data_IF_572989173925
#
_entry.id   IF_572989173925
#
_cell.length_a   1.000
_cell.length_b   1.000
_cell.length_c   1.000
_cell.angle_alpha   90.00
_cell.angle_beta   90.00
_cell.angle_gamma   90.00
#
_symmetry.space_group_name_H-M   'P 1'
#
loop_
_entity.id
_entity.type
_entity.pdbx_description
1 polymer ?
#
# COMPACT_ATOMS: atom_id res chain seq x y z
N UNK A 1 3.76 -27.09 -3.49
CA UNK A 1 3.91 -25.63 -3.57
C UNK A 1 3.97 -25.17 -1.94
N UNK A 2 2.73 -25.50 -1.03
CA UNK A 2 2.89 -24.91 -0.05
C UNK A 2 4.23 -24.95 0.71
N UNK A 3 4.64 -26.57 0.75
CA UNK A 3 5.73 -26.95 1.27
C UNK A 3 7.33 -25.97 1.27
N UNK A 4 7.41 -25.58 -0.05
CA UNK A 4 8.27 -24.86 -0.85
C UNK A 4 8.46 -23.22 -0.48
N UNK A 5 7.02 -22.84 0.15
CA UNK A 5 6.36 -21.32 0.41
C UNK A 5 6.89 -21.69 2.22
N UNK A 6 6.57 -22.86 2.82
CA UNK A 6 7.33 -22.58 4.49
C UNK A 6 8.52 -22.49 4.84
N UNK A 7 9.02 -23.75 3.30
CA UNK A 7 10.91 -23.61 3.49
C UNK A 7 11.42 -22.21 3.19
N UNK A 8 10.93 -21.16 2.57
CA UNK A 8 11.00 -20.29 1.78
C UNK A 8 12.36 -19.47 2.98
N UNK A 9 13.09 -18.97 2.99
CA UNK A 9 14.23 -18.21 4.01
C UNK A 9 14.96 -17.40 3.59
N UNK A 10 13.85 -16.54 3.67
CA UNK A 10 13.24 -14.92 3.40
C UNK A 10 12.10 -14.41 4.05
N UNK A 11 12.09 -13.03 4.66
CA UNK A 11 10.91 -12.38 5.06
C UNK A 11 9.85 -12.42 4.10
N UNK A 12 8.50 -13.12 4.49
CA UNK A 12 6.98 -13.37 4.30
C UNK A 12 6.09 -11.93 4.09
N UNK A 13 5.15 -12.11 3.47
CA UNK A 13 4.28 -10.77 3.52
C UNK A 13 2.98 -11.55 4.38
N UNK A 14 2.51 -11.34 5.15
CA UNK A 14 1.29 -11.42 6.11
C UNK A 14 0.03 -11.39 5.14
N UNK A 15 0.14 -9.74 4.36
CA UNK A 15 -0.79 -9.51 3.46
C UNK A 15 -0.16 -8.57 2.30
N UNK A 16 -1.30 -9.17 1.32
CA UNK A 16 -0.79 -8.77 -0.10
C UNK A 16 -2.25 -8.36 -0.63
N UNK A 17 -2.34 -7.28 -1.31
CA UNK A 17 -3.80 -6.42 -1.74
C UNK A 17 -3.61 -4.68 -2.31
N UNK A 18 -3.78 -4.42 -3.07
CA UNK A 18 -4.03 -3.18 -3.71
C UNK A 18 -4.79 -2.05 -3.54
N UNK A 19 -4.92 -0.75 -3.38
CA UNK A 19 -5.16 0.40 -3.16
C UNK A 19 -6.85 0.04 -3.62
N UNK A 20 -8.18 0.08 -3.26
CA UNK A 20 -9.55 0.08 -3.64
C UNK A 20 -9.77 1.21 -4.14
N UNK A 21 -10.55 0.78 -5.36
CA UNK A 21 -11.13 2.28 -6.28
C UNK A 21 -12.07 3.21 -5.59
N UNK A 22 -12.35 4.67 -5.99
CA UNK A 22 -13.33 5.34 -5.67
C UNK A 22 -14.25 5.95 -6.60
N UNK A 23 -15.68 6.41 -6.16
CA UNK A 23 -16.41 6.57 -7.09
C UNK A 23 -16.08 8.60 -7.31
N UNK A 24 -15.41 8.90 -5.91
CA UNK A 24 -15.10 10.36 -5.70
C UNK A 24 -13.58 10.39 -4.91
N UNK A 25 -12.58 11.26 -4.61
CA UNK A 25 -11.74 11.01 -3.96
C UNK A 25 -11.76 11.22 -2.15
N UNK A 26 -12.97 11.59 -2.21
CA UNK A 26 -13.50 11.40 -0.62
C UNK A 26 -13.57 10.05 -0.31
N UNK A 27 -14.52 9.21 -1.47
CA UNK A 27 -14.70 8.08 -1.22
C UNK A 27 -13.34 6.76 -1.35
N UNK A 28 -12.69 7.21 -2.33
CA UNK A 28 -10.91 6.77 -2.26
C UNK A 28 -10.50 6.59 -1.21
N UNK A 29 -10.51 7.62 -0.23
CA UNK A 29 -10.15 7.89 0.77
C UNK A 29 -10.63 7.18 2.11
N UNK A 30 -11.40 7.62 1.96
CA UNK A 30 -12.83 6.20 2.71
C UNK A 30 -12.56 4.68 2.74
N UNK A 31 -12.38 4.44 1.74
CA UNK A 31 -12.21 2.92 0.90
C UNK A 31 -10.92 2.50 1.58
N UNK A 32 -10.00 3.41 1.06
CA UNK A 32 -8.56 3.19 1.64
C UNK A 32 -8.64 2.85 2.80
N UNK A 33 -9.18 3.84 3.40
CA UNK A 33 -8.71 4.00 5.45
C UNK A 33 -9.59 2.61 6.02
N UNK A 34 -10.73 1.98 5.50
CA UNK A 34 -11.67 0.52 5.58
C UNK A 34 -10.35 -0.31 5.35
N UNK A 35 -9.74 -0.32 4.01
CA UNK A 35 -8.55 -1.38 3.24
C UNK A 35 -7.46 -1.76 5.30
N UNK A 36 -6.88 -0.12 5.48
CA UNK A 36 -5.83 -0.22 6.15
C UNK A 36 -6.56 -0.80 7.81
N UNK A 37 -7.40 -0.23 7.93
CA UNK A 37 -8.48 -0.07 9.41
C UNK A 37 -8.17 -2.19 9.54
N UNK A 38 -8.57 -2.56 8.55
CA UNK A 38 -9.37 -4.30 8.37
C UNK A 38 -7.61 -5.53 8.28
N UNK A 39 -6.77 -4.50 8.07
CA UNK A 39 -4.99 -5.43 8.24
C UNK A 39 -4.96 -5.77 9.53
N UNK A 40 -4.52 -6.96 9.58
CA UNK A 40 -4.00 -7.58 10.91
C UNK A 40 -2.59 -7.15 11.27
N UNK A 41 -1.93 -7.16 12.37
CA UNK A 41 -0.81 -6.63 12.47
C UNK A 41 0.71 -7.47 11.86
N UNK A 42 1.44 -6.69 11.31
CA UNK A 42 2.17 -8.04 10.41
C UNK A 42 2.75 -6.95 9.11
N UNK A 43 3.55 -7.74 8.05
CA UNK A 43 4.21 -7.37 6.88
C UNK A 43 3.21 -7.32 5.74
N UNK A 44 2.67 -6.26 5.50
CA UNK A 44 1.93 -5.75 4.02
C UNK A 44 2.46 -4.96 3.00
N UNK A 45 1.92 -5.84 2.04
CA UNK A 45 2.52 -4.81 0.91
C UNK A 45 1.11 -4.38 0.23
N UNK A 46 1.06 -2.89 0.00
CA UNK A 46 0.09 -2.51 -0.91
C UNK A 46 -0.01 -1.84 -1.83
N UNK A 47 -0.08 -2.62 -2.99
CA UNK A 47 0.11 -1.93 -4.31
C UNK A 47 -0.70 -0.78 -4.61
N UNK A 48 -0.05 0.17 -5.46
CA UNK A 48 -0.57 1.39 -6.17
C UNK A 48 0.38 1.75 -7.11
N UNK A 49 -0.16 2.34 -7.89
CA UNK A 49 -0.11 3.05 -9.54
C UNK A 49 0.15 5.10 -9.38
N UNK A 50 0.81 5.51 -8.18
CA UNK A 50 0.77 7.00 -8.32
C UNK A 50 1.42 7.74 -9.87
N UNK A 51 0.42 8.53 -10.18
CA UNK A 51 0.32 9.08 -11.41
C UNK A 51 0.58 10.86 -11.21
N UNK A 52 0.66 11.38 -12.37
CA UNK A 52 0.58 12.81 -12.43
C UNK A 52 -0.43 12.57 -13.68
N UNK A 53 -0.84 14.03 -13.56
CA UNK A 53 -2.46 14.38 -14.46
C UNK A 53 -1.95 14.47 -15.75
N UNK A 54 -1.84 14.04 -16.65
CA UNK A 54 -1.13 14.19 -17.83
C UNK A 54 -1.97 13.70 -19.28
N UNK A 55 -2.49 14.35 -20.32
CA UNK A 55 -3.44 13.72 -21.58
C UNK A 55 -2.75 12.79 -21.97
N UNK A 56 -1.27 12.60 -22.33
CA UNK A 56 -0.71 10.99 -22.42
C UNK A 56 -1.68 9.98 -21.31
N UNK A 57 -1.40 10.06 -20.49
CA UNK A 57 -1.59 9.28 -19.03
C UNK A 57 -3.55 8.83 -19.33
N UNK A 58 -4.37 9.93 -19.99
CA UNK A 58 -5.66 10.07 -19.64
C UNK A 58 -5.87 9.31 -21.18
N UNK A 59 -4.93 8.80 -22.42
CA UNK A 59 -5.07 8.01 -23.20
C UNK A 59 -4.60 6.55 -23.03
N UNK A 60 -3.79 6.54 -22.27
CA UNK A 60 -3.19 5.22 -22.08
C UNK A 60 -3.78 4.32 -21.11
N UNK A 61 -4.45 5.04 -20.54
CA UNK A 61 -5.71 3.80 -19.18
C UNK A 61 -6.67 4.93 -18.76
N UNK A 62 -8.01 3.93 -19.02
CA UNK A 62 -8.69 4.43 -18.36
C UNK A 62 -8.80 4.77 -16.65
N UNK A 63 -7.93 3.88 -16.28
CA UNK A 63 -8.06 4.08 -14.47
C UNK A 63 -6.79 5.45 -14.02
N UNK A 64 -6.59 6.92 -15.37
CA UNK A 64 -5.99 7.73 -15.11
C UNK A 64 -6.67 8.65 -14.00
N UNK A 65 -7.76 8.94 -13.22
CA UNK A 65 -7.98 9.26 -12.09
C UNK A 65 -8.27 8.61 -10.83
N UNK A 66 -7.88 7.59 -10.89
CA UNK A 66 -7.84 6.58 -9.74
C UNK A 66 -6.50 6.73 -9.14
N UNK A 67 -5.48 7.10 -10.56
CA UNK A 67 -3.74 6.60 -10.23
C UNK A 67 -3.84 8.24 -9.87
N UNK A 68 -3.83 9.05 -10.10
CA UNK A 68 -3.66 10.46 -9.94
C UNK A 68 -4.40 10.47 -8.22
N UNK A 69 -5.46 9.87 -7.72
CA UNK A 69 -5.98 9.85 -6.27
C UNK A 69 -4.97 9.61 -5.49
N UNK A 70 -4.83 8.17 -5.79
CA UNK A 70 -3.53 7.32 -5.26
C UNK A 70 -2.55 8.41 -4.93
N UNK A 71 -1.93 8.53 -5.82
CA UNK A 71 -0.54 10.09 -5.37
C UNK A 71 -0.94 10.91 -4.60
N UNK A 72 -2.31 11.63 -4.50
CA UNK A 72 -2.81 12.80 -3.55
C UNK A 72 -3.07 11.91 -2.11
N UNK A 73 -3.71 10.51 -1.93
CA UNK A 73 -3.99 9.70 -1.01
C UNK A 73 -3.03 9.78 -0.34
N UNK A 74 -1.51 9.23 -0.73
CA UNK A 74 -0.42 8.72 0.22
C UNK A 74 0.30 10.16 0.67
N UNK A 75 0.15 11.38 0.17
CA UNK A 75 0.21 12.34 0.83
C UNK A 75 -0.71 13.10 2.05
N UNK A 76 -2.00 12.57 1.85
CA UNK A 76 -2.76 13.16 2.58
C UNK A 76 -2.51 13.13 4.38
N UNK A 77 -3.02 14.09 4.63
CA UNK A 77 -2.29 14.17 6.34
C UNK A 77 -3.19 13.72 7.20
N UNK A 78 -4.35 13.24 6.61
CA UNK A 78 -5.72 12.14 7.04
C UNK A 78 -4.88 11.07 7.62
N UNK A 79 -4.14 10.14 5.83
CA UNK A 79 -3.81 9.45 6.28
C UNK A 79 -2.13 9.27 6.55
N UNK A 80 -1.36 9.83 6.94
CA UNK A 80 -0.29 9.99 7.50
C UNK A 80 -0.21 10.08 9.04
N UNK A 81 -1.31 10.89 9.75
CA UNK A 81 -2.00 11.06 11.09
C UNK A 81 -2.18 9.84 11.96
N UNK A 82 -3.14 9.09 10.70
CA UNK A 82 -3.50 7.70 11.05
C UNK A 82 -2.44 6.57 11.21
N UNK A 83 -1.42 6.77 10.00
CA UNK A 83 -0.65 5.53 10.28
C UNK A 83 0.51 5.58 11.42
N UNK A 84 0.65 7.30 12.22
CA UNK A 84 1.59 7.56 13.26
C UNK A 84 0.54 7.13 14.41
N UNK A 85 -1.03 7.58 14.07
CA UNK A 85 -1.41 7.24 15.59
C UNK A 85 -1.68 6.10 15.99
N UNK A 86 -1.71 4.93 14.79
CA UNK A 86 -1.53 3.55 14.93
C UNK A 86 -0.51 2.44 14.45
N UNK A 87 0.61 3.28 14.99
CA UNK A 87 2.30 2.89 14.60
C UNK A 87 1.99 2.09 13.24
N UNK A 88 2.03 2.69 12.50
CA UNK A 88 2.15 1.73 11.10
C UNK A 88 3.14 2.69 10.45
N UNK A 89 4.42 1.95 10.31
CA UNK A 89 5.34 1.91 9.97
C UNK A 89 5.81 1.80 8.74
N UNK A 90 5.47 2.78 7.43
CA UNK A 90 5.92 2.57 6.29
C UNK A 90 7.67 2.06 6.38
N UNK A 91 7.74 1.13 5.40
CA UNK A 91 8.82 0.83 5.25
C UNK A 91 9.26 0.16 3.93
N UNK A 92 10.51 0.13 3.84
CA UNK A 92 11.67 -0.53 2.40
C UNK A 92 12.03 -1.66 2.03
N UNK A 93 11.83 -2.67 1.15
CA UNK A 93 12.58 -4.16 1.31
C UNK A 93 13.86 -3.80 1.88
N UNK A 94 14.70 -3.08 1.44
CA UNK A 94 15.70 -2.93 2.32
C UNK A 94 15.91 -3.04 3.75
N UNK A 95 14.69 -2.23 4.21
CA UNK A 95 14.92 -2.09 5.92
C UNK A 95 13.87 -3.78 6.13
N UNK A 96 13.18 -4.24 5.42
CA UNK A 96 12.67 -5.34 5.77
C UNK A 96 13.62 -6.79 6.07
N UNK A 97 14.78 -6.37 4.97
CA UNK A 97 15.78 -7.35 4.65
C UNK A 97 16.70 -6.79 6.18
N UNK A 98 17.21 -5.83 6.27
CA UNK A 98 18.35 -5.75 7.77
C UNK A 98 17.04 -5.89 8.67
N UNK A 99 16.45 -5.75 9.02
CA UNK A 99 15.36 -6.36 9.78
C UNK A 99 15.25 -7.57 10.41
N UNK A 100 15.32 -8.15 9.40
CA UNK A 100 14.84 -9.96 9.49
C UNK A 100 16.56 -10.66 9.58
N UNK A 101 17.44 -9.78 9.19
CA UNK A 101 18.78 -10.30 9.58
C UNK A 101 19.53 -10.30 10.22
N UNK A 102 18.73 -8.91 11.36
CA UNK A 102 19.17 -8.56 12.74
C UNK A 102 18.47 -9.47 13.72
N UNK A 103 17.48 -10.16 13.12
CA UNK A 103 16.42 -10.96 13.95
C UNK A 103 17.36 -12.52 14.57
N UNK A 104 18.31 -12.83 13.50
CA UNK A 104 18.75 -14.25 13.34
C UNK A 104 19.66 -14.06 14.52
#
# INVERSE_FOLDING_TARGET
MIEYLEKYPLPKLDNFTSVPDGNSYVDKLANFMILVKSLKPGLTEILFHPSIATDNLKRITGSWQQRIWEAKMFSDPVILQYFKDNDIKMTTWREIMKRFEERK
#
